data_IF_336628154965
#
_entry.id   IF_336628154965
#
_cell.length_a   1.000
_cell.length_b   1.000
_cell.length_c   1.000
_cell.angle_alpha   90.00
_cell.angle_beta   90.00
_cell.angle_gamma   90.00
#
_symmetry.space_group_name_H-M   'P 1'
#
loop_
_entity.id
_entity.type
_entity.pdbx_description
1 polymer ?
#
# COMPACT_ATOMS: atom_id res chain seq x y z
N UNK A 1 16.85 14.49 -32.31
CA UNK A 1 16.58 12.87 -32.19
C UNK A 1 15.48 13.11 -31.50
N UNK A 2 14.23 11.83 -31.83
CA UNK A 2 13.33 11.61 -31.24
C UNK A 2 13.76 10.47 -29.39
N UNK A 3 12.76 10.97 -29.12
CA UNK A 3 12.73 10.41 -28.03
C UNK A 3 11.55 9.86 -27.08
N UNK A 4 11.76 8.70 -26.30
CA UNK A 4 10.59 7.52 -25.71
C UNK A 4 10.38 7.42 -24.57
N UNK A 5 10.01 8.03 -23.12
CA UNK A 5 9.93 7.69 -21.88
C UNK A 5 9.03 7.61 -21.57
N UNK A 6 8.52 6.44 -20.26
CA UNK A 6 7.87 6.23 -19.94
C UNK A 6 7.82 6.01 -18.13
N UNK A 7 7.31 7.48 -17.60
CA UNK A 7 7.24 7.18 -16.11
C UNK A 7 6.20 6.85 -15.68
N UNK A 8 6.47 5.89 -14.73
CA UNK A 8 5.53 4.82 -13.94
C UNK A 8 5.08 5.38 -12.04
N UNK A 9 3.80 5.70 -11.94
CA UNK A 9 3.25 6.06 -10.65
C UNK A 9 2.67 4.87 -9.92
N UNK A 10 3.71 3.93 -8.89
CA UNK A 10 2.81 3.02 -8.31
C UNK A 10 2.52 3.42 -6.69
N UNK A 11 0.83 3.35 -6.83
CA UNK A 11 0.15 3.42 -5.28
C UNK A 11 -0.39 2.22 -5.34
N UNK A 12 -0.45 2.24 -3.71
CA UNK A 12 -1.33 1.55 -2.89
C UNK A 12 -2.91 1.45 -3.51
N UNK A 13 -3.21 0.20 -3.98
CA UNK A 13 -4.47 0.28 -4.39
C UNK A 13 -5.67 -0.16 -3.26
N UNK A 14 -5.05 -0.56 -1.98
CA UNK A 14 -5.59 -0.99 -0.77
C UNK A 14 -4.92 -0.76 0.48
N UNK A 15 -5.14 -0.58 1.97
CA UNK A 15 -4.12 -0.01 2.61
C UNK A 15 -3.12 -1.42 2.96
N UNK A 16 -2.45 -0.81 3.65
CA UNK A 16 -1.16 -2.38 3.69
C UNK A 16 -2.42 -3.09 4.54
N UNK A 17 -2.38 -4.59 4.32
CA UNK A 17 -2.78 -5.59 5.19
C UNK A 17 -2.31 -6.68 6.00
N UNK A 18 -2.11 -6.76 6.96
CA UNK A 18 -1.44 -7.61 7.91
C UNK A 18 -1.97 -9.42 7.68
N UNK A 19 -0.96 -10.43 7.66
CA UNK A 19 -1.49 -11.08 7.21
C UNK A 19 -2.48 -12.20 7.88
N UNK A 20 -3.08 -11.53 9.13
CA UNK A 20 -4.56 -11.56 10.22
C UNK A 20 -5.66 -10.92 9.15
N UNK A 21 -5.47 -9.82 9.10
CA UNK A 21 -6.56 -8.97 7.87
C UNK A 21 -6.75 -9.62 6.60
N UNK A 22 -5.74 -10.02 5.86
CA UNK A 22 -5.84 -10.97 4.67
C UNK A 22 -6.87 -11.89 4.91
N UNK A 23 -6.22 -12.85 6.39
CA UNK A 23 -7.27 -14.43 6.30
C UNK A 23 -8.71 -13.74 6.48
N UNK A 24 -8.88 -12.77 7.01
CA UNK A 24 -10.45 -12.41 7.13
C UNK A 24 -10.82 -11.80 6.11
N UNK A 25 -10.27 -11.28 5.22
CA UNK A 25 -11.05 -10.33 4.04
C UNK A 25 -10.93 -10.79 2.81
N UNK A 26 -10.09 -12.12 2.50
CA UNK A 26 -9.42 -12.34 1.23
C UNK A 26 -10.80 -12.99 0.74
N UNK A 27 -12.23 -13.12 1.01
CA UNK A 27 -13.46 -13.34 0.61
C UNK A 27 -14.73 -12.71 0.49
N UNK A 28 -14.12 -11.06 0.71
CA UNK A 28 -14.68 -9.96 0.75
C UNK A 28 -14.89 -9.46 -1.00
N UNK A 29 -16.12 -9.49 -1.34
CA UNK A 29 -16.13 -8.91 -2.18
C UNK A 29 -15.92 -7.54 -2.68
N UNK A 30 -16.19 -6.67 -1.94
CA UNK A 30 -15.46 -5.30 -2.09
C UNK A 30 -14.13 -4.98 -1.68
N UNK A 31 -13.66 -6.00 -1.13
CA UNK A 31 -12.24 -6.28 -0.72
C UNK A 31 -11.48 -6.61 -2.33
N UNK A 32 -12.54 -7.82 -3.03
CA UNK A 32 -11.74 -8.10 -4.31
C UNK A 32 -11.89 -7.19 -5.35
N UNK A 33 -12.76 -6.22 -5.24
CA UNK A 33 -12.90 -5.35 -6.25
C UNK A 33 -12.21 -3.88 -6.02
N UNK A 34 -11.60 -3.85 -4.49
CA UNK A 34 -10.47 -2.39 -4.39
C UNK A 34 -9.52 -3.17 -4.96
N UNK A 35 -9.04 -4.67 -5.11
CA UNK A 35 -8.20 -4.53 -5.44
C UNK A 35 -7.78 -5.30 -6.78
N UNK A 36 -8.74 -5.17 -7.57
CA UNK A 36 -9.23 -5.85 -8.89
C UNK A 36 -8.19 -5.19 -10.59
N UNK A 37 -8.07 -3.86 -10.01
CA UNK A 37 -6.87 -3.07 -10.66
C UNK A 37 -4.84 -3.38 -10.26
N UNK A 38 -5.44 -4.14 -9.12
CA UNK A 38 -3.57 -4.14 -8.25
C UNK A 38 -3.24 -5.44 -9.23
N UNK A 39 -2.28 -5.47 -9.73
CA UNK A 39 -1.04 -6.15 -10.18
C UNK A 39 0.30 -6.78 -9.70
N UNK A 40 0.91 -6.02 -8.61
CA UNK A 40 1.83 -5.73 -8.08
C UNK A 40 1.55 -5.84 -6.63
N UNK A 41 2.41 -6.50 -5.61
CA UNK A 41 2.34 -6.48 -4.46
C UNK A 41 3.59 -7.17 -3.54
N UNK A 42 3.98 -6.41 -2.46
CA UNK A 42 4.95 -6.52 -1.60
C UNK A 42 4.47 -6.96 -0.52
N UNK A 43 5.36 -7.84 0.09
CA UNK A 43 5.07 -8.95 1.43
C UNK A 43 6.28 -7.96 2.57
N UNK A 44 6.21 -6.61 3.21
CA UNK A 44 6.92 -6.63 4.32
C UNK A 44 6.42 -7.22 5.54
N UNK A 45 7.39 -6.38 6.61
CA UNK A 45 7.08 -6.54 7.99
C UNK A 45 7.40 -5.50 8.73
N UNK A 46 6.02 -4.75 9.83
CA UNK A 46 6.53 -4.39 10.59
C UNK A 46 6.27 -4.42 11.66
N UNK A 47 6.92 -3.63 13.55
CA UNK A 47 5.75 -3.84 14.75
C UNK A 47 4.63 -3.34 14.79
N UNK A 48 3.88 -4.42 16.01
CA UNK A 48 2.19 -4.26 16.07
C UNK A 48 2.45 -3.27 16.18
N UNK A 49 0.92 -2.60 15.51
CA UNK A 49 0.58 -0.81 15.69
C UNK A 49 -0.98 -1.53 16.18
N UNK A 50 -1.32 -0.36 17.29
CA UNK A 50 -2.97 -0.79 17.84
C UNK A 50 -3.44 0.89 17.99
N UNK A 51 -4.19 0.96 17.89
CA UNK A 51 -5.16 1.81 18.60
C UNK A 51 -5.29 1.81 20.11
N UNK A 52 -5.06 2.76 21.00
CA UNK A 52 -5.33 3.12 22.92
C UNK A 52 -6.43 4.35 22.76
N UNK A 53 -7.10 4.35 24.15
CA UNK A 53 -7.10 5.16 24.88
C UNK A 53 -8.29 5.92 23.85
N UNK A 54 -9.76 5.19 23.68
CA UNK A 54 -10.67 5.68 23.17
C UNK A 54 -11.18 6.70 24.20
N UNK A 55 -12.07 7.75 23.54
CA UNK A 55 -12.30 8.49 24.30
C UNK A 55 -13.52 9.23 23.37
N UNK A 56 -14.74 8.64 23.54
CA UNK A 56 -15.97 9.42 22.66
C UNK A 56 -16.13 10.92 23.29
N UNK A 57 -16.56 11.72 22.39
CA UNK A 57 -17.03 13.19 22.15
C UNK A 57 -18.58 13.28 21.69
N UNK A 58 -19.26 13.08 22.38
CA UNK A 58 -20.87 13.13 21.83
C UNK A 58 -21.10 14.67 22.04
N UNK A 59 -20.41 15.33 22.27
CA UNK A 59 -21.42 17.19 22.28
C UNK A 59 -20.92 17.51 20.86
N UNK A 60 -19.87 17.09 20.31
CA UNK A 60 -19.52 17.52 18.65
C UNK A 60 -19.17 16.25 17.81
N UNK A 61 -20.17 15.41 17.94
CA UNK A 61 -20.08 13.62 17.40
C UNK A 61 -18.53 13.17 16.94
N UNK A 62 -17.85 13.08 17.68
CA UNK A 62 -16.78 12.89 17.18
C UNK A 62 -16.28 11.70 18.36
N UNK A 63 -14.58 11.02 17.76
CA UNK A 63 -13.94 9.57 18.24
C UNK A 63 -12.88 10.15 18.39
N UNK A 64 -12.46 10.47 19.93
CA UNK A 64 -10.80 10.48 20.25
C UNK A 64 -10.34 9.11 20.48
N UNK A 65 -8.90 8.86 19.74
CA UNK A 65 -8.49 7.84 20.31
C UNK A 65 -6.51 8.03 19.82
N UNK A 66 -5.78 7.11 20.36
CA UNK A 66 -4.35 7.14 19.95
C UNK A 66 -3.30 6.10 18.81
N UNK A 67 -3.06 6.37 18.41
CA UNK A 67 -2.09 5.45 17.27
C UNK A 67 -0.81 4.93 18.55
N UNK A 68 -0.26 3.89 18.37
CA UNK A 68 0.57 3.46 19.27
C UNK A 68 1.42 2.54 18.49
N UNK A 69 3.25 2.38 18.34
CA UNK A 69 3.53 1.29 17.51
C UNK A 69 4.49 0.68 18.69
N UNK A 70 4.97 -0.51 18.80
CA UNK A 70 5.54 -1.08 19.80
C UNK A 70 7.30 -0.56 19.46
N UNK A 71 7.85 0.08 20.11
CA UNK A 71 9.68 0.69 19.53
C UNK A 71 9.19 1.44 19.18
N UNK A 72 8.28 2.11 19.10
CA UNK A 72 7.68 3.33 18.44
C UNK A 72 7.79 4.82 19.85
N UNK A 73 8.72 5.91 19.46
CA UNK A 73 8.38 6.40 20.76
C UNK A 73 6.96 7.51 20.27
N UNK A 74 7.51 7.92 19.02
CA UNK A 74 5.91 8.79 18.83
C UNK A 74 4.18 8.17 19.13
N UNK A 75 3.59 8.90 19.48
CA UNK A 75 2.10 8.44 19.48
C UNK A 75 1.70 9.72 19.10
N UNK A 76 0.48 9.30 17.86
CA UNK A 76 -0.15 9.60 17.28
C UNK A 76 -1.64 9.83 17.86
N UNK A 77 -1.94 11.23 18.10
CA UNK A 77 -3.55 11.59 18.89
C UNK A 77 -4.24 11.75 17.62
N UNK A 78 -5.16 11.36 17.57
CA UNK A 78 -6.44 11.28 16.64
C UNK A 78 -7.67 11.96 16.74
N UNK A 79 -8.19 12.17 15.83
CA UNK A 79 -9.74 12.90 16.25
C UNK A 79 -10.79 12.45 14.85
N UNK A 80 -11.16 11.78 15.37
CA UNK A 80 -12.63 11.21 13.97
C UNK A 80 -13.89 11.96 13.61
N UNK A 81 -14.25 12.74 13.25
CA UNK A 81 -15.13 13.27 13.22
C UNK A 81 -16.13 12.33 12.70
N UNK A 82 -17.46 11.96 12.97
CA UNK A 82 -18.37 11.36 12.14
C UNK A 82 -19.54 11.52 11.49
N UNK A 83 -19.75 13.09 11.61
CA UNK A 83 -20.53 13.81 10.39
C UNK A 83 -19.96 14.04 9.27
N UNK A 84 -19.27 12.90 8.57
CA UNK A 84 -18.71 12.90 7.23
C UNK A 84 -19.67 12.10 6.52
N UNK A 85 -19.39 12.13 5.12
CA UNK A 85 -20.60 11.95 4.02
C UNK A 85 -20.01 10.54 3.80
N UNK A 86 -18.78 10.09 4.17
CA UNK A 86 -18.57 8.90 3.55
C UNK A 86 -18.81 7.54 4.38
N UNK A 87 -19.28 8.15 5.82
CA UNK A 87 -19.76 7.40 6.82
C UNK A 87 -21.37 7.31 6.75
N UNK A 88 -21.82 8.19 5.87
CA UNK A 88 -23.58 8.12 6.09
C UNK A 88 -24.54 8.35 6.81
N UNK A 89 -23.75 9.20 7.72
CA UNK A 89 -24.50 9.65 9.13
C UNK A 89 -25.18 10.40 9.07
N UNK A 90 -26.66 10.73 9.97
CA UNK A 90 -27.02 11.99 10.52
C UNK A 90 -27.29 12.14 11.77
N UNK A 91 -27.45 13.38 12.38
CA UNK A 91 -27.53 13.67 13.73
C UNK A 91 -28.58 12.88 14.66
N UNK A 92 -29.31 12.33 13.97
CA UNK A 92 -30.35 11.19 15.08
C UNK A 92 -29.68 10.14 15.26
N UNK A 93 -28.16 9.57 14.38
CA UNK A 93 -27.79 8.14 14.53
C UNK A 93 -26.90 7.78 15.95
N UNK A 94 -27.42 6.59 16.30
CA UNK A 94 -27.00 6.37 17.22
C UNK A 94 -25.71 5.20 16.46
N UNK A 95 -24.54 5.48 16.73
CA UNK A 95 -23.47 4.57 16.35
C UNK A 95 -22.79 4.09 17.66
N UNK A 96 -22.56 2.45 17.60
CA UNK A 96 -21.53 1.74 17.94
C UNK A 96 -20.20 1.40 17.50
N UNK A 97 -18.97 1.45 18.42
CA UNK A 97 -18.23 1.11 17.61
C UNK A 97 -17.70 -0.29 18.23
N UNK A 98 -17.39 -1.02 17.51
CA UNK A 98 -17.36 -2.35 18.00
C UNK A 98 -15.61 -2.32 18.04
N UNK A 99 -14.66 -3.23 18.98
CA UNK A 99 -13.42 -3.55 18.80
C UNK A 99 -12.91 -4.73 18.48
N UNK A 100 -11.88 -5.32 17.53
CA UNK A 100 -10.91 -5.70 17.57
C UNK A 100 -9.52 -6.01 18.06
N UNK A 101 -9.77 -6.71 19.54
CA UNK A 101 -9.03 -6.78 20.18
C UNK A 101 -7.46 -7.86 19.77
N UNK A 102 -6.00 -7.85 20.17
CA UNK A 102 -5.16 -8.88 19.78
C UNK A 102 -5.01 -9.99 20.43
N UNK A 103 -5.01 -9.69 21.68
CA UNK A 103 -5.48 -10.66 22.63
C UNK A 103 -6.85 -10.83 23.55
N UNK A 104 -7.59 -12.17 22.94
CA UNK A 104 -8.92 -12.43 23.32
C UNK A 104 -8.79 -12.11 24.89
N UNK A 105 -7.92 -12.36 25.53
CA UNK A 105 -8.14 -12.01 27.53
C UNK A 105 -7.11 -10.88 27.95
N UNK A 106 -8.60 -10.38 28.20
CA UNK A 106 -9.44 -9.76 29.52
C UNK A 106 -10.68 -8.73 29.24
N UNK A 107 -11.44 -9.25 29.99
CA UNK A 107 -12.48 -8.37 30.29
C UNK A 107 -11.54 -6.76 30.86
N UNK A 108 -11.22 -5.67 29.94
CA UNK A 108 -10.98 -4.76 30.36
C UNK A 108 -12.37 -4.13 31.48
N UNK A 109 -11.88 -4.49 32.74
CA UNK A 109 -12.40 -3.52 33.88
C UNK A 109 -12.27 -2.00 33.71
N UNK A 110 -11.91 -1.47 32.82
CA UNK A 110 -11.70 -0.02 32.59
C UNK A 110 -11.77 0.82 31.21
N UNK A 111 -12.40 2.18 31.67
CA UNK A 111 -12.93 2.75 30.37
C UNK A 111 -11.75 3.27 29.16
N UNK A 112 -10.59 2.49 29.68
CA UNK A 112 -9.11 2.79 28.77
C UNK A 112 -8.88 1.82 27.73
N UNK A 113 -9.73 1.13 26.87
CA UNK A 113 -9.72 0.32 25.99
C UNK A 113 -8.18 0.38 25.48
N UNK A 114 -7.28 -0.42 25.57
CA UNK A 114 -6.02 -0.94 25.33
C UNK A 114 -5.83 -2.08 24.01
N UNK A 115 -4.55 -2.26 23.12
CA UNK A 115 -4.09 -2.72 22.77
C UNK A 115 -5.20 -3.50 21.78
N UNK A 116 -5.94 -2.42 20.85
CA UNK A 116 -7.14 -2.69 19.67
C UNK A 116 -6.11 -2.76 18.84
N UNK A 117 -6.43 -4.23 17.68
CA UNK A 117 -5.87 -4.02 16.12
C UNK A 117 -6.61 -3.28 14.97
N UNK A 118 -8.11 -3.25 15.48
CA UNK A 118 -8.71 -2.50 14.83
C UNK A 118 -10.04 -1.96 15.39
N UNK A 119 -11.05 -1.36 14.54
CA UNK A 119 -11.87 -1.14 15.25
C UNK A 119 -13.26 -1.18 14.05
N UNK A 120 -14.58 -1.21 14.42
CA UNK A 120 -15.62 -0.87 13.09
C UNK A 120 -16.62 0.12 13.74
N UNK A 121 -17.41 1.06 12.81
CA UNK A 121 -18.43 1.81 13.22
C UNK A 121 -19.55 0.76 12.66
N UNK A 122 -20.95 1.34 13.39
CA UNK A 122 -21.84 0.15 13.02
C UNK A 122 -23.46 0.90 13.53
N UNK A 123 -23.82 1.70 13.01
CA UNK A 123 -25.56 2.45 12.68
C UNK A 123 -26.73 1.59 12.96
N UNK A 124 -27.12 2.04 14.30
CA UNK A 124 -28.45 1.76 14.43
C UNK A 124 -29.34 1.76 13.81
N UNK A 125 -30.26 0.85 13.44
CA UNK A 125 -31.32 0.75 12.50
C UNK A 125 -32.68 0.08 13.15
N UNK A 126 -34.02 0.38 12.67
CA UNK A 126 -35.35 -0.24 13.07
C UNK A 126 -35.13 -1.70 13.21
N UNK A 127 -34.46 -2.19 12.57
CA UNK A 127 -34.36 -4.04 12.31
C UNK A 127 -33.00 -4.35 12.84
N UNK A 128 -32.25 -3.82 13.35
CA UNK A 128 -30.95 -4.26 13.80
C UNK A 128 -30.04 -3.85 13.47
N UNK A 129 -28.52 -3.70 13.35
CA UNK A 129 -27.19 -3.23 12.80
C UNK A 129 -26.83 -2.99 12.01
N UNK A 130 -26.36 -2.00 10.85
CA UNK A 130 -25.69 -1.61 10.33
C UNK A 130 -24.42 -1.31 9.98
N UNK A 131 -23.39 -2.12 9.41
CA UNK A 131 -22.01 -2.34 9.65
C UNK A 131 -21.43 -1.27 8.51
N UNK A 132 -20.99 -0.11 9.29
CA UNK A 132 -20.27 1.12 8.18
C UNK A 132 -19.09 0.69 7.74
N UNK A 133 -18.42 0.56 8.22
CA UNK A 133 -16.30 0.47 7.91
C UNK A 133 -15.43 0.14 9.22
N UNK A 134 -14.98 -0.22 8.90
CA UNK A 134 -13.89 -1.13 9.85
C UNK A 134 -12.49 -0.49 9.60
N UNK A 135 -11.94 -0.12 10.65
CA UNK A 135 -10.28 0.64 10.55
C UNK A 135 -9.22 -0.53 11.31
N UNK A 136 -8.42 -0.06 10.36
CA UNK A 136 -7.23 -0.82 11.60
C UNK A 136 -6.47 0.89 11.46
N UNK A 137 -4.86 0.56 11.94
CA UNK A 137 -4.39 1.98 11.79
C UNK A 137 -3.86 2.40 10.78
N UNK A 138 -3.34 1.53 9.73
CA UNK A 138 -2.56 1.56 8.73
C UNK A 138 -4.04 1.94 7.30
N UNK A 139 -5.27 1.44 7.62
CA UNK A 139 -6.55 1.76 6.69
C UNK A 139 -6.80 2.85 7.15
N UNK A 140 -6.61 3.53 8.42
CA UNK A 140 -6.88 4.80 9.00
C UNK A 140 -5.86 5.85 8.46
N UNK A 141 -4.59 5.38 8.39
CA UNK A 141 -3.94 6.65 8.14
C UNK A 141 -4.01 6.76 6.36
N UNK A 142 -3.87 5.82 5.86
CA UNK A 142 -4.23 5.85 4.24
C UNK A 142 -5.19 6.37 3.51
N UNK A 143 -7.11 6.05 4.59
CA UNK A 143 -7.82 6.79 4.09
C UNK A 143 -7.96 8.11 4.54
N UNK A 144 -7.10 8.97 5.42
CA UNK A 144 -6.69 9.98 5.59
C UNK A 144 -5.88 10.49 5.29
N UNK A 145 -4.45 10.42 4.71
CA UNK A 145 -3.92 11.02 3.24
C UNK A 145 -3.82 10.93 2.03
N UNK A 146 -4.84 10.09 1.69
CA UNK A 146 -5.57 10.11 0.35
C UNK A 146 -6.70 11.08 0.60
N UNK A 147 -7.29 11.60 1.48
CA UNK A 147 -8.55 12.81 1.49
C UNK A 147 -9.55 12.22 2.04
N UNK A 148 -9.78 10.84 1.73
CA UNK A 148 -11.23 9.61 1.65
C UNK A 148 -11.92 10.10 2.94
N UNK A 149 -11.62 10.30 3.99
CA UNK A 149 -11.90 10.64 5.39
C UNK A 149 -11.18 12.03 6.00
N UNK A 150 -12.02 12.70 7.06
CA UNK A 150 -11.49 14.06 7.60
C UNK A 150 -11.24 13.18 9.03
N UNK A 151 -9.62 13.06 9.74
CA UNK A 151 -9.49 12.79 10.70
C UNK A 151 -8.34 13.94 11.25
N UNK A 152 -8.42 14.45 12.16
CA UNK A 152 -7.26 15.24 12.92
C UNK A 152 -5.79 14.40 13.52
N UNK A 153 -4.96 13.89 12.94
CA UNK A 153 -3.68 13.31 13.49
C UNK A 153 -2.59 14.23 13.71
N UNK A 154 -2.08 14.55 15.08
CA UNK A 154 -1.45 15.37 15.78
C UNK A 154 -0.09 13.92 15.75
N UNK A 155 1.01 14.29 15.48
CA UNK A 155 2.09 13.59 15.76
C UNK A 155 2.77 13.05 14.41
N UNK A 156 4.26 12.59 14.52
CA UNK A 156 4.91 11.79 13.69
C UNK A 156 4.44 10.21 13.26
N UNK A 157 3.80 10.68 12.15
CA UNK A 157 3.02 9.75 11.45
C UNK A 157 3.64 9.09 10.40
N UNK A 158 4.83 9.79 9.52
CA UNK A 158 5.29 8.70 9.21
C UNK A 158 6.18 7.63 9.61
N UNK A 159 6.92 7.45 10.80
CA UNK A 159 7.73 6.86 11.53
C UNK A 159 6.31 5.47 11.66
N UNK A 160 5.20 5.39 11.44
CA UNK A 160 4.53 4.21 11.43
C UNK A 160 4.48 3.51 10.28
N UNK A 161 4.62 3.94 8.88
CA UNK A 161 4.45 3.59 7.71
C UNK A 161 5.93 3.29 7.11
N UNK A 162 6.94 2.32 8.08
CA UNK A 162 8.07 1.78 7.03
C UNK A 162 8.06 0.53 7.61
N UNK A 163 8.08 -0.13 6.35
CA UNK A 163 8.23 -1.74 6.03
C UNK A 163 9.53 -2.03 5.54
N UNK A 164 9.78 -3.27 6.38
CA UNK A 164 10.58 -4.66 6.38
C UNK A 164 10.37 -4.92 4.69
N UNK A 165 10.72 -5.15 3.51
CA UNK A 165 10.35 -5.69 2.36
C UNK A 165 11.18 -7.54 2.52
N UNK A 166 10.13 -7.89 2.45
CA UNK A 166 10.82 -9.58 2.77
C UNK A 166 10.65 -10.17 1.01
N UNK A 167 9.87 -9.70 0.48
CA UNK A 167 9.09 -10.20 -1.20
C UNK A 167 8.59 -8.96 -1.90
N UNK A 168 8.72 -9.16 -3.46
CA UNK A 168 8.01 -8.60 -4.49
C UNK A 168 7.24 -9.53 -5.36
N UNK A 169 6.44 -9.41 -5.54
CA UNK A 169 5.52 -10.46 -6.40
C UNK A 169 4.41 -9.54 -7.52
N UNK A 170 3.99 -10.41 -8.13
CA UNK A 170 3.32 -9.87 -9.37
C UNK A 170 1.85 -11.02 -9.73
N UNK A 171 0.34 -10.58 -9.70
CA UNK A 171 -0.60 -11.49 -10.00
C UNK A 171 -1.39 -10.79 -11.54
N UNK A 172 -0.39 -11.32 -12.55
CA UNK A 172 -1.00 -10.41 -13.75
C UNK A 172 -2.07 -11.65 -14.38
N UNK A 173 -2.02 -12.46 -13.90
CA UNK A 173 -3.51 -13.64 -14.37
C UNK A 173 -4.37 -13.97 -13.93
N UNK A 174 -4.18 -13.32 -12.49
CA UNK A 174 -5.09 -13.61 -11.39
C UNK A 174 -5.37 -12.43 -10.00
N UNK A 175 -6.37 -12.19 -9.53
CA UNK A 175 -6.26 -11.43 -8.97
C UNK A 175 -5.23 -11.54 -7.11
N UNK A 176 -4.56 -10.70 -6.67
CA UNK A 176 -4.01 -11.13 -5.70
C UNK A 176 -4.45 -11.70 -4.51
N UNK A 177 -5.39 -11.62 -4.01
CA UNK A 177 -6.05 -12.07 -3.22
C UNK A 177 -6.23 -13.97 -3.45
N UNK A 178 -6.29 -14.31 -4.70
CA UNK A 178 -6.50 -15.91 -5.28
C UNK A 178 -4.85 -15.58 -5.04
N UNK A 179 -4.16 -15.42 -5.90
CA UNK A 179 -2.66 -15.18 -5.68
C UNK A 179 -1.84 -16.12 -4.60
N UNK A 180 -2.44 -15.07 -3.12
CA UNK A 180 -1.83 -15.26 -2.18
C UNK A 180 -2.31 -16.24 -1.62
N UNK A 181 -3.66 -16.88 -1.77
CA UNK A 181 -4.27 -18.07 -0.80
C UNK A 181 -3.51 -19.40 -0.90
N UNK A 182 -3.03 -19.64 -1.73
CA UNK A 182 -1.85 -20.67 -2.10
C UNK A 182 -0.40 -20.50 -2.27
N UNK A 183 -0.14 -19.10 -1.91
CA UNK A 183 1.25 -19.00 -1.87
C UNK A 183 2.83 -19.35 -1.68
N UNK A 184 3.36 -20.36 -1.54
CA UNK A 184 4.22 -20.71 -0.70
C UNK A 184 5.16 -20.08 -0.66
N UNK A 185 5.85 -18.86 -1.17
CA UNK A 185 6.65 -18.19 -0.46
C UNK A 185 5.87 -17.19 0.29
N UNK A 186 5.05 -16.68 0.31
CA UNK A 186 4.11 -16.00 1.89
C UNK A 186 3.85 -16.58 2.64
N UNK A 187 3.41 -17.97 2.70
CA UNK A 187 3.25 -19.48 3.74
C UNK A 187 4.71 -19.60 4.14
N UNK A 188 5.87 -19.37 3.49
CA UNK A 188 7.25 -19.80 4.19
C UNK A 188 7.36 -18.29 4.80
N UNK A 189 7.26 -17.02 4.72
CA UNK A 189 7.53 -15.93 5.56
C UNK A 189 6.87 -15.67 6.68
N UNK A 190 5.88 -16.46 6.56
CA UNK A 190 4.69 -16.70 7.72
C UNK A 190 5.56 -17.48 8.92
N UNK A 191 6.17 -18.67 8.32
CA UNK A 191 6.34 -19.65 9.23
C UNK A 191 8.27 -19.53 9.81
N UNK A 192 8.77 -18.53 8.97
CA UNK A 192 10.19 -18.69 9.14
C UNK A 192 10.87 -17.20 9.55
N UNK A 193 9.66 -16.03 9.66
CA UNK A 193 9.87 -14.82 9.97
C UNK A 193 9.59 -14.78 11.71
N UNK A 194 10.34 -14.32 12.52
CA UNK A 194 9.76 -14.00 13.74
C UNK A 194 9.35 -12.85 13.88
N UNK A 195 8.02 -12.97 14.80
CA UNK A 195 7.72 -11.64 14.93
C UNK A 195 8.71 -10.42 15.93
N UNK A 196 8.52 -9.11 15.41
CA UNK A 196 9.65 -7.88 15.54
C UNK A 196 9.29 -7.38 17.10
N UNK A 197 7.60 -7.60 17.30
CA UNK A 197 7.36 -7.40 18.71
C UNK A 197 7.10 -8.47 19.41
N UNK A 198 7.55 -8.36 20.42
CA UNK A 198 7.64 -9.56 21.56
C UNK A 198 6.41 -10.36 21.97
N UNK A 199 6.25 -11.23 21.86
CA UNK A 199 4.78 -12.45 22.22
C UNK A 199 3.77 -12.38 21.66
N UNK A 200 4.45 -11.71 20.17
CA UNK A 200 3.47 -11.53 18.98
C UNK A 200 3.17 -12.48 18.02
N UNK A 201 2.20 -12.63 17.28
CA UNK A 201 2.07 -13.88 16.21
C UNK A 201 2.52 -12.57 14.89
N UNK A 202 3.31 -13.96 13.95
CA UNK A 202 3.99 -13.37 12.98
C UNK A 202 2.33 -12.45 12.10
N UNK A 203 1.55 -13.75 11.93
CA UNK A 203 0.46 -12.92 11.49
C UNK A 203 0.09 -11.52 11.51
N UNK A 204 0.73 -10.56 12.95
CA UNK A 204 -0.13 -9.64 13.39
C UNK A 204 0.88 -8.14 12.39
N UNK A 205 2.09 -8.98 11.69
CA UNK A 205 3.03 -7.64 11.22
C UNK A 205 3.48 -8.22 9.93
N UNK A 206 3.55 -9.17 9.37
CA UNK A 206 3.56 -9.58 8.21
C UNK A 206 2.52 -9.02 7.33
N UNK A 207 2.95 -7.95 6.48
CA UNK A 207 2.14 -7.42 5.94
C UNK A 207 2.01 -7.05 4.51
N UNK A 208 1.26 -7.51 3.28
CA UNK A 208 0.79 -7.27 2.11
C UNK A 208 0.75 -5.91 1.59
N UNK A 209 1.59 -5.17 0.65
CA UNK A 209 1.24 -4.00 0.41
C UNK A 209 0.53 -3.95 -1.40
N UNK A 210 -0.35 -4.38 -1.77
CA UNK A 210 -0.95 -4.25 -2.77
C UNK A 210 -0.81 -2.84 -3.73
N UNK A 211 -0.03 -2.97 -5.22
CA UNK A 211 0.26 -1.90 -5.95
C UNK A 211 -0.68 -2.14 -6.81
N UNK A 212 -1.08 -0.44 -7.57
CA UNK A 212 -1.62 -0.44 -8.90
C UNK A 212 -0.84 0.63 -9.94
N UNK A 213 -0.91 0.93 -10.80
CA UNK A 213 -0.26 2.21 -11.60
C UNK A 213 -1.82 3.20 -11.20
N UNK A 214 -1.26 4.37 -10.56
CA UNK A 214 -2.03 5.53 -10.92
C UNK A 214 -2.01 5.87 -11.93
N UNK A 215 -0.98 6.21 -12.88
CA UNK A 215 -0.83 7.08 -13.64
C UNK A 215 0.81 6.20 -14.68
N UNK A 216 0.47 5.73 -16.10
CA UNK A 216 1.71 5.46 -17.12
C UNK A 216 1.61 6.50 -17.85
N UNK A 217 3.01 7.93 -17.80
CA UNK A 217 3.01 8.59 -18.49
C UNK A 217 4.11 8.86 -19.18
N UNK A 218 3.99 8.60 -20.64
CA UNK A 218 4.15 8.28 -21.38
C UNK A 218 4.85 9.63 -22.15
N UNK A 219 6.29 10.02 -22.68
CA UNK A 219 6.72 11.17 -23.04
C UNK A 219 7.33 10.90 -24.59
N UNK A 220 6.68 11.30 -25.56
CA UNK A 220 7.77 11.22 -26.73
C UNK A 220 7.54 12.91 -27.34
N UNK A 221 9.44 13.09 -27.67
CA UNK A 221 9.78 14.13 -28.06
C UNK A 221 10.35 13.58 -29.70
N UNK A 222 9.72 14.37 -30.95
CA UNK A 222 10.12 14.29 -32.36
C UNK A 222 10.72 15.12 -32.90
N UNK A 223 12.04 14.63 -33.24
CA UNK A 223 13.18 15.93 -33.55
C UNK A 223 12.48 16.05 -35.47
N UNK A 224 13.78 16.90 -36.06
CA UNK A 224 13.44 16.93 -37.51
C UNK A 224 13.82 15.98 -37.93
N UNK A 225 12.78 15.68 -39.23
CA UNK A 225 12.56 14.67 -40.28
C UNK A 225 11.74 13.33 -39.43
N UNK A 226 10.57 13.34 -38.48
CA UNK A 226 10.05 12.80 -37.79
C UNK A 226 8.72 12.15 -38.84
N UNK A 227 8.78 10.76 -38.73
CA UNK A 227 7.19 10.09 -39.70
C UNK A 227 6.02 10.58 -38.59
N UNK A 228 5.41 11.34 -39.62
CA UNK A 228 3.88 11.88 -39.24
C UNK A 228 2.81 11.14 -38.60
N UNK A 229 2.85 9.96 -39.18
CA UNK A 229 2.49 8.65 -38.84
C UNK A 229 2.59 7.76 -37.76
N UNK A 230 4.20 8.12 -37.47
CA UNK A 230 4.20 7.57 -36.13
C UNK A 230 4.19 8.92 -35.17
N UNK A 231 4.02 10.19 -35.26
CA UNK A 231 3.65 11.22 -34.69
C UNK A 231 1.83 10.86 -34.52
N UNK A 232 1.03 10.45 -35.52
CA UNK A 232 0.07 10.24 -35.38
C UNK A 232 -0.56 9.15 -34.23
N UNK A 233 0.20 8.27 -34.78
CA UNK A 233 0.28 6.83 -34.10
C UNK A 233 0.27 7.35 -31.97
N UNK A 234 1.07 7.90 -31.79
CA UNK A 234 1.69 8.20 -30.50
C UNK A 234 0.41 9.16 -30.02
N UNK A 235 -0.09 10.23 -30.72
CA UNK A 235 -1.79 10.83 -30.05
C UNK A 235 -2.41 10.31 -30.30
N UNK A 236 -2.67 8.80 -30.91
CA UNK A 236 -3.80 7.90 -30.97
C UNK A 236 -3.44 6.98 -29.53
N UNK A 237 -2.14 6.60 -28.98
CA UNK A 237 -2.20 6.13 -28.10
C UNK A 237 -1.97 4.37 -28.40
N UNK A 238 -1.41 4.33 -29.74
CA UNK A 238 -1.78 3.21 -30.54
C UNK A 238 -0.08 2.43 -30.02
N UNK A 239 1.14 3.28 -28.93
CA UNK A 239 2.23 2.86 -29.10
C UNK A 239 2.38 3.08 -27.35
N UNK A 240 1.42 2.72 -26.96
CA UNK A 240 1.42 2.29 -25.29
C UNK A 240 1.60 0.88 -25.27
N UNK A 241 2.72 0.22 -23.97
CA UNK A 241 2.61 -0.78 -23.90
C UNK A 241 1.54 -1.39 -23.02
N UNK A 242 1.12 -2.36 -23.42
CA UNK A 242 0.10 -3.26 -22.68
C UNK A 242 0.49 -3.24 -21.36
N UNK A 243 -0.32 -2.84 -20.12
CA UNK A 243 -0.14 -2.72 -18.76
C UNK A 243 -0.03 -3.98 -18.26
N UNK A 244 0.24 -5.40 -18.71
CA UNK A 244 0.98 -6.78 -17.93
C UNK A 244 2.76 -6.09 -17.83
N UNK A 245 2.76 -6.20 -19.46
CA UNK A 245 4.15 -6.00 -19.52
C UNK A 245 5.16 -4.81 -18.56
N UNK A 246 3.99 -3.56 -18.37
CA UNK A 246 4.31 -2.39 -17.17
C UNK A 246 4.94 -3.10 -16.00
N UNK A 247 3.84 -3.73 -15.33
CA UNK A 247 3.85 -4.67 -14.14
C UNK A 247 5.04 -5.91 -13.96
N UNK A 248 5.39 -6.82 -15.28
CA UNK A 248 6.31 -7.50 -15.09
C UNK A 248 7.52 -6.85 -15.28
N UNK A 249 7.73 -5.54 -15.61
CA UNK A 249 9.27 -4.80 -15.94
C UNK A 249 9.57 -4.13 -14.39
N UNK A 250 8.06 -3.42 -13.94
CA UNK A 250 8.20 -2.88 -12.56
C UNK A 250 8.69 -4.03 -11.09
N UNK A 251 8.33 -5.34 -11.29
CA UNK A 251 8.59 -6.26 -10.68
C UNK A 251 10.08 -6.65 -10.63
N UNK A 252 10.77 -6.30 -11.86
CA UNK A 252 12.06 -6.63 -12.23
C UNK A 252 12.79 -5.60 -12.06
N UNK A 253 12.61 -4.50 -11.64
CA UNK A 253 13.03 -3.13 -11.22
C UNK A 253 13.32 -3.33 -10.00
N UNK A 254 11.96 -3.30 -9.42
CA UNK A 254 12.07 -3.40 -7.79
C UNK A 254 13.05 -4.61 -6.86
N UNK A 255 12.92 -5.82 -7.80
CA UNK A 255 13.13 -7.02 -7.17
C UNK A 255 15.16 -6.20 -7.57
N UNK A 256 15.59 -6.21 -8.53
CA UNK A 256 16.58 -5.65 -9.07
C UNK A 256 17.36 -4.29 -7.63
N UNK A 257 16.20 -3.39 -7.66
CA UNK A 257 16.78 -2.51 -6.73
C UNK A 257 16.78 -3.31 -4.92
N UNK A 258 15.98 -3.42 -4.56
CA UNK A 258 16.09 -4.35 -3.57
C UNK A 258 16.66 -5.47 -2.54
N UNK A 259 16.69 -5.73 -3.51
CA UNK A 259 16.78 -7.72 -3.23
C UNK A 259 16.66 -8.05 -1.98
N UNK A 260 14.90 -8.40 -2.36
CA UNK A 260 14.76 -9.08 -1.29
C UNK A 260 14.90 -10.39 -1.00
N UNK A 261 15.01 -11.19 0.67
CA UNK A 261 15.65 -12.20 0.68
C UNK A 261 14.66 -13.50 0.15
N UNK A 262 13.39 -13.62 0.41
CA UNK A 262 12.53 -14.50 -0.41
C UNK A 262 12.29 -14.74 -2.05
N UNK A 263 12.82 -13.30 -2.54
CA UNK A 263 12.55 -13.37 -4.13
C UNK A 263 13.65 -14.51 -4.89
N UNK A 264 13.70 -16.35 -5.72
CA UNK A 264 14.12 -16.84 -5.86
C UNK A 264 15.46 -16.38 -7.46
N UNK A 265 14.57 -15.22 -8.06
CA UNK A 265 15.57 -14.55 -9.34
C UNK A 265 15.54 -13.17 -8.98
N UNK A 266 16.85 -12.63 -8.92
CA UNK A 266 17.36 -11.42 -8.49
C UNK A 266 17.37 -10.27 -9.80
N UNK A 267 17.43 -11.07 -10.98
CA UNK A 267 17.16 -9.94 -12.54
C UNK A 267 18.99 -9.72 -12.52
N UNK A 268 19.55 -10.08 -11.93
CA UNK A 268 20.87 -9.57 -12.00
C UNK A 268 21.60 -8.93 -13.47
N UNK A 269 20.87 -9.56 -14.96
CA UNK A 269 20.51 -8.79 -15.73
C UNK A 269 19.62 -7.84 -16.68
N UNK A 270 19.07 -7.31 -15.17
CA UNK A 270 17.89 -6.12 -15.66
C UNK A 270 18.43 -5.08 -16.14
N UNK A 271 18.17 -4.26 -16.98
CA UNK A 271 16.93 -4.48 -17.59
C UNK A 271 17.08 -5.43 -19.02
N UNK A 272 17.78 -5.97 -19.12
CA UNK A 272 17.34 -7.12 -20.34
C UNK A 272 16.60 -8.22 -20.11
N UNK A 273 15.63 -8.32 -20.69
CA UNK A 273 14.39 -8.88 -20.08
C UNK A 273 13.88 -9.77 -21.72
N UNK A 274 13.12 -10.93 -21.51
CA UNK A 274 12.60 -11.42 -22.46
C UNK A 274 11.16 -11.05 -22.53
N UNK A 275 10.10 -10.56 -21.23
CA UNK A 275 9.23 -10.44 -21.12
C UNK A 275 9.46 -8.81 -19.85
N UNK A 276 8.20 -8.02 -20.54
CA UNK A 276 8.53 -6.56 -19.82
C UNK A 276 8.76 -5.32 -20.36
N UNK A 277 9.28 -4.63 -20.55
CA UNK A 277 9.80 -3.43 -21.78
C UNK A 277 10.96 -3.71 -22.34
N UNK A 278 11.59 -4.09 -22.19
CA UNK A 278 13.34 -4.08 -22.75
C UNK A 278 12.66 -4.17 -24.16
N UNK A 279 12.00 -4.84 -24.93
CA UNK A 279 11.54 -4.78 -26.12
C UNK A 279 11.44 -3.65 -26.94
N UNK A 280 10.16 -2.76 -26.13
CA UNK A 280 9.59 -1.69 -26.36
C UNK A 280 10.24 -0.73 -26.60
N UNK A 281 11.28 -0.65 -26.22
CA UNK A 281 12.87 0.41 -26.73
C UNK A 281 12.93 1.73 -26.32
N UNK A 282 12.14 1.97 -24.89
CA UNK A 282 12.32 3.30 -24.25
C UNK A 282 13.95 4.05 -24.12
N UNK A 283 13.70 5.39 -24.28
CA UNK A 283 14.92 5.56 -23.95
C UNK A 283 15.01 5.75 -22.48
N UNK A 284 13.99 6.08 -21.80
CA UNK A 284 14.09 6.15 -20.17
C UNK A 284 12.88 5.63 -19.84
N UNK A 285 13.30 4.93 -18.82
CA UNK A 285 11.55 4.03 -18.21
C UNK A 285 11.45 4.44 -15.99
N UNK A 286 11.06 5.10 -15.58
CA UNK A 286 11.03 5.40 -14.38
C UNK A 286 10.00 4.56 -13.18
N UNK A 287 10.42 4.46 -12.19
CA UNK A 287 9.22 3.40 -11.17
C UNK A 287 9.31 4.21 -9.75
N UNK A 288 8.11 4.97 -9.76
CA UNK A 288 8.42 5.62 -8.20
C UNK A 288 7.09 5.44 -7.68
N UNK A 289 6.87 5.54 -6.01
CA UNK A 289 5.87 5.16 -5.13
C UNK A 289 5.33 6.53 -4.48
N UNK A 290 3.90 6.76 -4.48
CA UNK A 290 3.22 7.91 -4.58
C UNK A 290 2.43 7.99 -3.19
N UNK A 291 2.63 6.90 -2.88
CA UNK A 291 2.17 7.04 -1.49
C UNK A 291 3.27 7.03 -0.34
N UNK A 292 3.16 7.96 0.74
CA UNK A 292 4.60 8.45 1.65
C UNK A 292 5.08 6.73 2.62
N UNK A 293 4.95 6.22 2.07
CA UNK A 293 5.59 4.77 3.14
C UNK A 293 6.95 4.95 2.40
N UNK A 294 7.75 4.06 3.44
CA UNK A 294 8.77 3.57 2.95
C UNK A 294 9.53 2.29 3.20
N UNK A 295 9.98 2.09 2.62
CA UNK A 295 10.36 0.41 2.57
C UNK A 295 11.76 0.02 2.23
N UNK A 296 12.11 -0.39 3.17
CA UNK A 296 13.28 -0.83 4.23
C UNK A 296 13.89 -2.20 3.51
N UNK A 297 15.26 -2.12 2.99
CA UNK A 297 15.90 -3.46 2.53
C UNK A 297 17.23 -3.43 2.93
N UNK A 298 18.28 -4.45 3.13
CA UNK A 298 19.27 -4.56 3.55
C UNK A 298 20.59 -3.58 3.20
N UNK A 299 20.42 -3.03 1.75
CA UNK A 299 21.26 -1.82 1.51
C UNK A 299 21.09 -0.57 1.89
N UNK A 300 19.47 -0.09 1.71
CA UNK A 300 18.57 1.01 1.86
C UNK A 300 17.42 0.82 1.87
N UNK A 301 17.08 2.20 1.81
CA UNK A 301 15.18 2.11 1.88
C UNK A 301 15.11 2.79 0.59
N UNK A 302 13.67 3.19 0.79
CA UNK A 302 12.91 3.78 -0.80
C UNK A 302 11.75 4.30 -0.07
N UNK A 303 11.48 5.84 -0.16
CA UNK A 303 11.13 6.70 0.21
C UNK A 303 9.63 6.51 -0.83
N UNK A 304 8.26 6.61 -0.46
CA UNK A 304 7.31 7.25 -1.86
C UNK A 304 7.12 8.88 -1.08
N UNK A 305 6.08 9.24 -2.14
CA UNK A 305 5.18 10.13 -1.47
C UNK A 305 5.74 11.58 -1.13
N UNK A 306 7.14 11.70 -1.47
CA UNK A 306 7.91 13.11 -0.76
C UNK A 306 7.64 14.18 -1.87
N UNK A 307 6.59 13.88 -3.22
CA UNK A 307 6.09 15.47 -3.66
C UNK A 307 5.05 14.78 -4.70
N UNK A 308 4.38 15.88 -5.15
CA UNK A 308 3.06 15.22 -6.09
C UNK A 308 3.74 14.43 -6.86
N UNK A 309 4.55 13.94 -7.46
CA UNK A 309 5.02 12.95 -8.45
C UNK A 309 6.05 11.73 -8.18
N UNK A 310 5.68 11.75 -6.65
CA UNK A 310 6.34 10.51 -6.24
C UNK A 310 7.24 10.40 -5.32
N UNK A 311 8.63 9.68 -4.92
CA UNK A 311 9.55 9.76 -3.96
C UNK A 311 10.66 9.53 -5.28
N UNK A 312 11.52 8.55 -4.10
CA UNK A 312 12.87 7.77 -4.95
C UNK A 312 12.25 7.39 -5.47
N UNK A 313 13.47 7.12 -6.62
CA UNK A 313 12.64 7.12 -8.22
C UNK A 313 13.66 5.46 -8.60
N UNK A 314 13.17 4.43 -9.20
CA UNK A 314 14.13 3.32 -9.81
C UNK A 314 14.70 4.05 -11.39
N UNK A 315 15.38 4.41 -12.09
CA UNK A 315 15.23 4.91 -13.30
C UNK A 315 16.09 3.92 -14.49
N UNK A 316 15.58 3.43 -15.43
CA UNK A 316 16.08 2.78 -16.47
C UNK A 316 16.68 3.68 -17.83
N UNK A 317 17.90 3.82 -18.05
CA UNK A 317 17.94 4.49 -19.39
C UNK A 317 18.61 3.69 -20.14
N UNK A 318 18.35 4.22 -21.66
CA UNK A 318 18.47 3.54 -23.10
C UNK A 318 18.73 2.03 -22.52
N UNK A 319 17.62 1.40 -22.62
CA UNK A 319 18.03 0.13 -21.97
C UNK A 319 19.11 -0.72 -21.32
N UNK A 320 19.85 0.01 -20.78
CA UNK A 320 21.03 -0.80 -20.23
C UNK A 320 21.37 -0.11 -18.98
N UNK A 321 21.61 0.86 -18.71
CA UNK A 321 21.81 1.82 -17.18
C UNK A 321 20.62 1.52 -16.31
N UNK A 322 20.54 1.00 -15.35
CA UNK A 322 19.50 1.10 -14.03
C UNK A 322 20.01 1.73 -13.08
N UNK A 323 19.56 2.73 -12.45
CA UNK A 323 19.63 3.44 -11.56
C UNK A 323 18.29 3.65 -10.62
N UNK A 324 19.05 3.91 -8.88
CA UNK A 324 18.04 4.07 -7.84
C UNK A 324 18.43 5.57 -7.81
N UNK A 325 17.67 6.82 -8.04
CA UNK A 325 18.06 7.74 -7.45
C UNK A 325 17.14 8.61 -5.80
N UNK A 326 17.63 9.09 -4.85
CA UNK A 326 17.57 9.61 -4.18
C UNK A 326 16.72 10.87 -4.21
N UNK A 327 15.43 11.55 -4.14
CA UNK A 327 14.64 12.30 -3.58
C UNK A 327 15.53 13.42 -2.66
N UNK A 328 15.81 14.50 -2.49
CA UNK A 328 16.40 15.45 -1.45
C UNK A 328 15.17 16.15 -0.56
#
# INVERSE_FOLDING_TARGET
MNRKSLLNQLELAYAPLTAYEFAIVKDDKLVERALEKASLYLIGQRPVITFENFIPDTAIYQLNFEIHQRNNPNILKCKLPFDQEVFGLMEDNVVDVAFNYLENSTKQDKLLFKNIHGFSLVKHRQEGKEFIIWFSPEKLLQNWWKGSIDCEIEGDWQSFIQYKVHYVGKATKQSILRRLTGHSTFQDILSLESPVTEKQLPANEIVILPFEFQNNLQFQSFGDGADAKAMVAALLGENYPHQEKVFLDAEKALIKAMQPAYNKEMFKSYPVSKDGLYNDNYDAISYTFIDPIVLLYNDGEIKGGLNSIGGDAIIILDNSDFKLVKHE
#
